data_IF_642766190980
#
_entry.id   IF_642766190980
#
_cell.length_a   1.000
_cell.length_b   1.000
_cell.length_c   1.000
_cell.angle_alpha   90.00
_cell.angle_beta   90.00
_cell.angle_gamma   90.00
#
_symmetry.space_group_name_H-M   'P 1'
#
loop_
_entity.id
_entity.type
_entity.pdbx_description
1 polymer ?
#
# COMPACT_ATOMS: atom_id res chain seq x y z
N UNK A 1 12.57 3.28 -15.10
CA UNK A 1 11.94 4.20 -14.68
C UNK A 1 10.43 3.54 -14.22
N UNK A 2 9.93 2.78 -14.01
CA UNK A 2 9.03 2.62 -13.42
C UNK A 2 8.86 2.11 -11.80
N UNK A 3 10.38 1.54 -11.45
CA UNK A 3 10.77 1.28 -9.74
C UNK A 3 11.30 3.14 -9.47
N UNK A 4 11.07 4.12 -10.25
CA UNK A 4 11.83 5.24 -9.69
C UNK A 4 10.72 5.80 -8.61
N UNK A 5 11.12 6.54 -7.64
CA UNK A 5 10.29 6.52 -6.35
C UNK A 5 9.13 8.02 -6.80
N UNK A 6 9.72 8.71 -7.51
CA UNK A 6 8.73 9.61 -8.41
C UNK A 6 7.45 9.25 -8.80
N UNK A 7 7.84 8.07 -10.24
CA UNK A 7 6.82 7.46 -10.53
C UNK A 7 6.03 6.37 -9.73
N UNK A 8 6.46 5.73 -8.63
CA UNK A 8 5.67 5.12 -8.26
C UNK A 8 5.05 6.25 -7.08
N UNK A 9 5.63 7.20 -6.24
CA UNK A 9 4.91 7.88 -5.03
C UNK A 9 4.32 9.31 -5.59
N UNK A 10 4.68 9.45 -6.50
CA UNK A 10 3.68 10.55 -7.46
C UNK A 10 2.83 10.54 -8.39
N UNK A 11 3.17 10.09 -9.75
CA UNK A 11 2.43 10.03 -11.03
C UNK A 11 1.82 8.47 -10.79
N UNK A 12 1.75 7.19 -10.01
CA UNK A 12 1.45 6.28 -10.25
C UNK A 12 -0.12 6.66 -9.83
N UNK A 13 0.05 7.01 -8.01
CA UNK A 13 -1.13 7.62 -7.47
C UNK A 13 -2.22 8.26 -7.98
N UNK A 14 -1.57 9.21 -8.65
CA UNK A 14 -2.73 10.23 -9.41
C UNK A 14 -3.15 9.66 -10.50
N UNK A 15 -2.16 8.75 -11.28
CA UNK A 15 -3.04 7.91 -12.31
C UNK A 15 -4.05 7.36 -11.65
N UNK A 16 -3.53 6.27 -10.93
CA UNK A 16 -4.31 4.85 -10.37
C UNK A 16 -6.12 6.41 -10.07
N UNK A 17 -5.89 7.15 -9.28
CA UNK A 17 -6.78 7.51 -8.10
C UNK A 17 -8.02 8.57 -9.24
N UNK A 18 -7.18 9.57 -9.65
CA UNK A 18 -7.72 10.20 -10.75
C UNK A 18 -8.35 10.04 -12.11
N UNK A 19 -7.61 8.65 -12.39
CA UNK A 19 -7.79 8.61 -13.96
C UNK A 19 -8.46 6.97 -13.86
N UNK A 20 -7.69 6.37 -13.95
CA UNK A 20 -8.09 4.78 -13.97
C UNK A 20 -8.91 4.37 -12.99
N UNK A 21 -9.35 4.55 -11.72
CA UNK A 21 -10.42 4.15 -10.85
C UNK A 21 -11.91 5.02 -11.30
N UNK A 22 -11.25 6.20 -12.51
CA UNK A 22 -12.59 6.51 -12.72
C UNK A 22 -13.88 5.63 -14.09
N UNK A 23 -12.74 4.40 -14.13
CA UNK A 23 -13.77 2.96 -14.90
C UNK A 23 -13.65 2.07 -14.21
N UNK A 24 -14.42 1.37 -14.18
CA UNK A 24 -13.75 -0.75 -13.67
C UNK A 24 -13.38 -1.37 -14.45
N UNK A 25 -11.68 -0.70 -14.44
CA UNK A 25 -11.03 -1.25 -15.67
C UNK A 25 -10.56 -2.88 -14.87
N UNK A 26 -10.51 -3.50 -15.53
CA UNK A 26 -9.95 -5.00 -15.12
C UNK A 26 -11.69 -6.07 -14.74
N UNK A 27 -12.95 -4.93 -14.93
CA UNK A 27 -14.37 -5.36 -14.70
C UNK A 27 -15.14 -5.18 -15.63
N UNK A 28 -14.68 -4.23 -16.83
CA UNK A 28 -15.99 -3.51 -17.36
C UNK A 28 -16.98 -4.67 -18.15
N UNK A 29 -16.31 -6.11 -17.85
CA UNK A 29 -17.04 -7.06 -18.74
C UNK A 29 -17.88 -7.69 -17.47
N UNK A 30 -17.65 -7.71 -16.12
CA UNK A 30 -18.24 -8.55 -15.00
C UNK A 30 -19.39 -8.35 -14.86
N UNK A 31 -19.93 -7.44 -15.39
CA UNK A 31 -21.64 -6.64 -14.98
C UNK A 31 -21.87 -5.44 -14.67
N UNK A 32 -23.11 -4.82 -14.80
CA UNK A 32 -23.42 -3.66 -14.94
C UNK A 32 -23.43 -3.16 -13.59
N UNK A 33 -23.57 -3.67 -12.21
CA UNK A 33 -23.18 -3.17 -10.79
C UNK A 33 -21.81 -2.49 -10.91
N UNK A 34 -20.43 -2.87 -11.42
CA UNK A 34 -19.09 -2.24 -11.40
C UNK A 34 -19.33 -0.86 -11.68
N UNK A 35 -20.21 -0.71 -13.27
CA UNK A 35 -20.45 0.52 -13.40
C UNK A 35 -21.24 1.27 -13.18
N UNK A 36 -22.15 0.91 -12.04
CA UNK A 36 -23.09 1.65 -11.38
C UNK A 36 -22.28 2.11 -9.98
N UNK A 37 -21.32 1.70 -9.96
CA UNK A 37 -20.69 1.98 -9.21
C UNK A 37 -19.55 3.16 -8.86
N UNK A 38 -18.65 2.87 -10.08
CA UNK A 38 -17.70 3.84 -10.79
C UNK A 38 -18.90 5.04 -11.08
N UNK A 39 -19.77 4.94 -12.00
CA UNK A 39 -20.43 6.42 -12.54
C UNK A 39 -21.25 6.63 -11.33
N UNK A 40 -21.25 6.14 -10.29
CA UNK A 40 -22.41 6.46 -8.78
C UNK A 40 -21.10 7.77 -8.65
N UNK A 41 -20.06 6.83 -8.38
CA UNK A 41 -18.88 7.71 -7.72
C UNK A 41 -18.63 9.26 -7.98
N UNK A 42 -18.15 8.83 -9.84
CA UNK A 42 -17.57 9.46 -10.63
C UNK A 42 -19.08 10.84 -10.37
N UNK A 43 -20.09 11.04 -10.59
CA UNK A 43 -21.40 11.46 -10.30
C UNK A 43 -21.07 12.50 -8.74
N UNK A 44 -21.45 11.74 -8.12
CA UNK A 44 -20.82 12.16 -6.15
C UNK A 44 -20.03 12.93 -6.75
N UNK A 45 -18.86 12.71 -6.73
CA UNK A 45 -17.49 13.71 -7.02
C UNK A 45 -17.95 14.83 -7.86
N UNK A 46 -18.20 14.82 -9.01
CA UNK A 46 -18.42 16.12 -9.76
C UNK A 46 -19.60 16.68 -9.00
N UNK A 47 -20.54 16.65 -8.39
CA UNK A 47 -21.46 16.92 -7.78
C UNK A 47 -20.85 18.32 -6.66
N UNK A 48 -20.11 16.93 -6.12
CA UNK A 48 -19.28 17.58 -4.99
C UNK A 48 -18.77 18.74 -5.12
N UNK A 49 -17.92 18.63 -6.77
CA UNK A 49 -16.60 19.81 -7.14
C UNK A 49 -17.51 20.78 -7.52
N UNK A 50 -18.37 20.60 -8.18
CA UNK A 50 -19.28 21.97 -8.83
C UNK A 50 -20.13 22.62 -7.56
N UNK A 51 -20.74 22.10 -6.80
CA UNK A 51 -20.88 22.68 -5.55
C UNK A 51 -19.48 23.68 -4.62
N UNK A 52 -18.52 22.85 -4.69
CA UNK A 52 -17.51 23.78 -4.23
C UNK A 52 -16.98 24.67 -4.90
N UNK A 53 -17.22 24.97 -6.46
CA UNK A 53 -16.80 25.42 -7.48
C UNK A 53 -17.67 26.75 -7.57
N UNK A 54 -19.20 26.33 -7.38
CA UNK A 54 -20.15 27.50 -6.97
C UNK A 54 -20.52 28.28 -5.75
N UNK A 55 -19.36 27.64 -4.74
CA UNK A 55 -19.66 28.29 -3.79
C UNK A 55 -18.37 29.57 -3.53
N UNK A 56 -17.14 28.76 -3.79
CA UNK A 56 -15.90 29.26 -3.52
C UNK A 56 -14.75 29.31 -4.33
N UNK A 57 -15.24 29.15 -5.92
CA UNK A 57 -14.28 29.27 -7.38
C UNK A 57 -13.30 28.16 -7.64
N UNK A 58 -12.22 28.52 -7.92
CA UNK A 58 -11.60 27.10 -8.08
C UNK A 58 -10.40 26.86 -6.81
N UNK A 59 -10.13 27.50 -6.15
CA UNK A 59 -8.84 27.85 -5.61
C UNK A 59 -8.68 26.47 -4.26
N UNK A 60 -10.47 26.22 -3.68
CA UNK A 60 -10.76 24.74 -2.76
C UNK A 60 -10.00 24.04 -3.12
N UNK A 61 -10.85 23.97 -4.77
CA UNK A 61 -10.65 22.91 -6.09
C UNK A 61 -9.06 22.62 -5.55
N UNK A 62 -8.14 23.57 -6.11
CA UNK A 62 -6.97 23.02 -6.49
C UNK A 62 -5.97 22.95 -5.48
N UNK A 63 -5.82 24.00 -4.13
CA UNK A 63 -5.01 24.13 -3.67
C UNK A 63 -5.13 23.05 -2.01
N UNK A 64 -7.00 22.64 -2.00
CA UNK A 64 -7.31 21.97 -1.15
C UNK A 64 -8.10 20.40 -1.32
N UNK A 65 -8.29 20.41 -2.31
CA UNK A 65 -8.96 19.24 -2.23
C UNK A 65 -8.25 18.23 -3.34
N UNK A 66 -7.58 18.51 -4.39
CA UNK A 66 -6.48 17.89 -5.43
C UNK A 66 -5.23 17.69 -4.31
N UNK A 67 -4.72 18.59 -3.64
CA UNK A 67 -3.55 18.28 -3.19
C UNK A 67 -3.94 17.40 -1.68
N UNK A 68 -4.97 16.88 -1.01
CA UNK A 68 -5.08 16.16 -0.06
C UNK A 68 -5.85 14.84 -0.90
N UNK A 69 -6.54 14.78 -1.97
CA UNK A 69 -6.50 13.30 -2.40
C UNK A 69 -5.41 12.86 -3.17
N UNK A 70 -4.24 13.93 -3.71
CA UNK A 70 -2.97 13.48 -3.87
C UNK A 70 -2.13 12.55 -2.95
N UNK A 71 -2.48 13.44 -1.46
CA UNK A 71 -1.37 12.97 -0.27
C UNK A 71 -2.02 11.85 -0.37
N UNK A 72 -3.75 11.47 -0.03
CA UNK A 72 -4.01 10.15 0.54
C UNK A 72 -4.22 9.07 -0.24
N UNK A 73 -3.65 9.24 -1.63
CA UNK A 73 -3.47 8.34 -3.07
C UNK A 73 -1.63 8.19 -2.55
N UNK A 74 -1.08 8.91 -2.17
CA UNK A 74 0.59 8.81 -2.03
C UNK A 74 0.61 7.96 -0.72
N UNK A 75 0.42 8.13 0.39
CA UNK A 75 -0.15 7.57 1.95
C UNK A 75 -0.59 6.03 1.36
N UNK A 76 -1.28 5.69 0.78
CA UNK A 76 -2.32 4.49 0.51
C UNK A 76 -1.52 3.46 -0.33
N UNK A 77 -0.65 4.30 -1.65
CA UNK A 77 0.31 3.54 -2.37
C UNK A 77 1.23 3.22 -1.22
N UNK A 78 2.05 4.12 -0.61
CA UNK A 78 2.89 3.02 0.10
C UNK A 78 3.21 2.66 1.61
N UNK A 79 1.49 2.58 2.31
CA UNK A 79 1.70 1.60 3.05
C UNK A 79 1.38 0.10 2.24
N UNK A 80 0.72 0.08 1.35
CA UNK A 80 0.78 -1.21 0.66
C UNK A 80 1.90 -1.56 0.32
N UNK A 81 2.76 -0.72 -0.44
CA UNK A 81 4.12 -0.86 -0.95
C UNK A 81 5.32 -1.36 -0.11
N UNK A 82 4.86 -0.68 1.28
CA UNK A 82 6.34 -1.17 2.55
C UNK A 82 5.53 -2.49 3.10
N UNK A 83 4.13 -2.73 3.03
CA UNK A 83 3.42 -4.21 3.44
C UNK A 83 4.39 -5.64 3.01
N UNK A 84 4.82 -5.39 1.57
CA UNK A 84 5.17 -6.36 0.93
C UNK A 84 6.77 -5.94 -0.19
N UNK A 85 7.04 -4.72 0.48
CA UNK A 85 8.23 -4.40 -0.40
C UNK A 85 10.11 -4.11 0.86
N UNK A 86 10.00 -5.06 1.73
CA UNK A 86 11.44 -5.33 2.53
C UNK A 86 12.27 -5.89 2.61
N UNK A 87 13.41 -5.82 2.70
CA UNK A 87 14.34 -6.84 2.05
C UNK A 87 14.58 -8.06 2.44
N UNK A 88 13.84 -8.52 3.87
CA UNK A 88 13.81 -10.09 4.16
C UNK A 88 12.02 -10.68 3.68
N UNK A 89 11.82 -10.46 2.74
CA UNK A 89 10.33 -10.79 2.13
C UNK A 89 10.56 -11.96 1.80
N UNK A 90 9.70 -12.93 2.05
CA UNK A 90 9.25 -13.73 1.61
C UNK A 90 8.94 -14.34 0.15
N UNK A 91 9.20 -14.43 -0.76
CA UNK A 91 9.29 -15.29 -1.89
C UNK A 91 9.85 -16.72 -2.45
N UNK A 92 8.35 -17.53 -3.22
CA UNK A 92 9.06 -19.00 -3.24
C UNK A 92 7.80 -19.61 -4.44
N UNK A 93 8.45 -20.74 -5.04
CA UNK A 93 7.90 -20.78 -6.40
C UNK A 93 6.85 -22.36 -5.88
N UNK A 94 5.96 -22.22 -7.12
CA UNK A 94 4.52 -22.89 -6.28
C UNK A 94 4.35 -24.33 -5.90
N UNK A 95 5.69 -25.17 -6.37
CA UNK A 95 5.70 -26.28 -5.49
C UNK A 95 6.13 -26.58 -4.03
N UNK A 96 6.87 -25.16 -3.61
CA UNK A 96 7.25 -25.31 -1.88
C UNK A 96 6.39 -23.90 -1.19
N UNK A 97 4.97 -23.36 -1.77
CA UNK A 97 4.84 -22.17 -1.11
C UNK A 97 3.88 -22.78 -0.06
N UNK A 98 3.88 -22.14 0.51
CA UNK A 98 2.89 -22.03 1.54
C UNK A 98 1.96 -21.03 2.28
N UNK A 99 1.04 -20.95 2.24
CA UNK A 99 -0.30 -20.13 2.85
C UNK A 99 0.41 -19.11 3.68
N UNK A 100 0.98 -19.99 5.09
CA UNK A 100 1.04 -19.77 6.54
C UNK A 100 2.38 -18.62 6.58
N UNK A 101 3.08 -19.11 5.56
CA UNK A 101 4.68 -18.82 5.62
C UNK A 101 4.52 -17.46 4.74
N UNK A 102 4.12 -17.42 3.38
CA UNK A 102 3.51 -16.13 2.39
C UNK A 102 3.39 -15.45 3.39
N UNK A 103 2.09 -15.52 4.00
CA UNK A 103 1.58 -14.44 5.10
C UNK A 103 2.35 -14.11 5.68
N UNK A 104 3.05 -14.66 6.59
CA UNK A 104 3.63 -14.12 8.03
C UNK A 104 4.86 -13.40 7.30
N UNK A 105 5.89 -14.16 6.36
CA UNK A 105 6.79 -13.42 6.02
C UNK A 105 7.48 -12.83 5.02
N UNK A 106 6.08 -13.06 4.02
CA UNK A 106 5.70 -12.02 2.74
C UNK A 106 5.31 -11.17 3.32
N UNK A 107 4.93 -10.34 4.92
CA UNK A 107 4.26 -9.46 5.21
C UNK A 107 4.83 -8.59 6.09
N UNK A 108 5.16 -7.14 6.14
CA UNK A 108 5.68 -6.76 7.38
C UNK A 108 4.92 -6.28 7.73
N UNK A 109 5.50 -6.21 9.84
CA UNK A 109 4.99 -5.36 10.84
C UNK A 109 5.20 -4.08 10.73
N UNK A 110 4.72 -2.93 9.60
CA UNK A 110 4.82 -1.88 9.96
C UNK A 110 4.59 -0.88 11.35
N UNK A 111 5.53 -0.64 12.04
CA UNK A 111 5.45 -0.33 13.36
C UNK A 111 5.61 1.06 13.72
N UNK A 112 4.42 1.66 13.35
CA UNK A 112 4.12 3.27 13.71
C UNK A 112 3.48 3.22 14.97
N UNK A 113 4.00 5.14 15.19
CA UNK A 113 3.51 5.72 15.87
C UNK A 113 2.15 5.52 16.73
N UNK A 114 1.58 5.45 17.63
CA UNK A 114 0.55 5.31 18.06
C UNK A 114 -0.65 6.46 17.53
N UNK A 115 -0.40 7.82 16.90
CA UNK A 115 -1.11 8.88 16.58
C UNK A 115 -1.04 8.21 14.81
N UNK A 116 -0.28 7.58 14.07
CA UNK A 116 -0.35 7.73 13.03
C UNK A 116 -1.29 5.86 12.92
N UNK A 117 -0.95 5.28 14.07
CA UNK A 117 -1.99 3.80 14.23
C UNK A 117 -2.99 4.15 14.31
N UNK A 118 -3.73 5.13 14.61
CA UNK A 118 -4.85 5.49 14.90
C UNK A 118 -5.33 5.68 13.38
N UNK A 119 -4.40 7.32 13.20
CA UNK A 119 -5.31 7.25 11.48
C UNK A 119 -5.36 6.20 10.40
N UNK A 120 -4.71 4.87 10.35
CA UNK A 120 -4.25 4.36 9.35
C UNK A 120 -4.96 2.74 10.27
N UNK A 121 -5.65 2.88 11.03
CA UNK A 121 -6.98 1.16 11.69
C UNK A 121 -5.96 0.41 12.08
N UNK A 122 -4.75 0.31 12.62
CA UNK A 122 -3.57 -0.49 12.95
C UNK A 122 -3.41 -1.64 11.54
N UNK A 123 -3.38 -1.10 10.19
CA UNK A 123 -3.17 -1.03 9.07
C UNK A 123 -1.58 -1.96 9.10
N UNK A 124 -0.35 -1.42 9.58
CA UNK A 124 0.72 -1.93 9.80
C UNK A 124 0.93 -3.02 10.72
N UNK A 125 -0.40 -4.11 11.29
CA UNK A 125 0.00 -5.19 11.91
C UNK A 125 -0.27 -5.81 10.41
N UNK A 126 0.09 -5.80 9.20
CA UNK A 126 -0.49 -6.72 8.15
C UNK A 126 -0.02 -8.07 7.78
N UNK A 127 0.71 -8.04 8.36
CA UNK A 127 1.49 -9.94 8.50
C UNK A 127 0.42 -10.90 9.54
N UNK A 128 0.02 -10.32 10.84
CA UNK A 128 -0.99 -11.03 11.10
C UNK A 128 -2.21 -10.75 11.01
N UNK A 129 -3.11 -9.82 10.37
CA UNK A 129 -4.28 -9.70 9.26
C UNK A 129 -3.79 -10.86 7.96
N UNK A 130 -2.87 -10.98 7.04
CA UNK A 130 -2.72 -11.73 6.64
C UNK A 130 -2.72 -13.26 6.59
N UNK A 131 -2.64 -13.66 7.81
CA UNK A 131 -2.18 -14.62 8.56
C UNK A 131 -3.35 -15.53 8.87
N UNK A 132 -4.68 -13.95 9.21
CA UNK A 132 -6.05 -14.45 9.99
C UNK A 132 -6.65 -13.22 9.90
N UNK A 133 -6.83 -13.01 7.96
CA UNK A 133 -7.88 -12.15 8.03
C UNK A 133 -9.57 -11.75 8.62
N UNK A 134 -9.70 -12.39 9.64
CA UNK A 134 -11.08 -12.31 10.24
C UNK A 134 -10.24 -11.78 11.44
N UNK A 135 -9.47 -11.52 12.08
CA UNK A 135 -9.53 -10.56 13.25
C UNK A 135 -9.67 -9.32 12.88
N UNK A 136 -10.31 -8.49 13.75
CA UNK A 136 -10.67 -7.51 13.08
C UNK A 136 -9.47 -6.15 13.69
N UNK A 137 -9.29 -5.03 13.52
CA UNK A 137 -7.99 -3.74 13.56
C UNK A 137 -8.13 -3.88 14.61
N UNK A 138 -9.18 -3.71 15.28
CA UNK A 138 -9.13 -3.05 16.98
C UNK A 138 -8.46 -4.26 17.56
N UNK A 139 -8.84 -5.41 17.46
CA UNK A 139 -8.10 -6.20 18.33
C UNK A 139 -6.59 -6.96 17.76
N UNK A 140 -6.21 -6.46 16.73
CA UNK A 140 -4.83 -6.50 16.23
C UNK A 140 -3.42 -6.58 17.29
N UNK A 141 -3.53 -5.10 18.00
CA UNK A 141 -2.69 -4.99 19.12
C UNK A 141 -2.83 -5.87 20.30
N UNK A 142 -4.06 -6.61 20.56
CA UNK A 142 -4.14 -7.33 21.35
C UNK A 142 -3.45 -9.01 21.24
N UNK A 143 -3.43 -9.30 19.65
CA UNK A 143 -2.74 -10.57 19.43
C UNK A 143 -1.24 -10.37 19.55
N UNK A 144 -0.82 -8.61 19.15
CA UNK A 144 0.74 -8.61 19.18
C UNK A 144 0.96 -8.61 20.79
N UNK A 145 0.19 -7.96 21.65
CA UNK A 145 0.78 -8.12 23.38
C UNK A 145 0.39 -9.84 23.86
N UNK A 146 -0.41 -10.42 23.28
CA UNK A 146 -0.76 -12.16 23.53
C UNK A 146 0.61 -13.13 23.07
N UNK A 147 0.79 -12.71 21.87
CA UNK A 147 2.16 -12.96 21.24
C UNK A 147 3.34 -12.32 20.80
N UNK A 148 4.13 -12.03 21.94
CA UNK A 148 5.52 -11.22 21.59
C UNK A 148 6.43 -11.74 20.32
N UNK A 149 6.34 -13.12 19.90
CA UNK A 149 6.90 -13.27 18.84
C UNK A 149 6.41 -12.94 17.32
N UNK A 150 5.21 -12.72 17.40
CA UNK A 150 4.37 -11.54 16.71
C UNK A 150 4.88 -10.31 16.40
N UNK A 151 5.20 -9.53 17.70
CA UNK A 151 5.21 -8.53 17.57
C UNK A 151 6.71 -8.19 16.91
N UNK A 152 7.63 -8.89 17.28
CA UNK A 152 8.97 -8.81 16.67
C UNK A 152 9.10 -9.32 14.99
N UNK A 153 8.28 -10.40 14.55
CA UNK A 153 7.95 -10.45 13.58
C UNK A 153 7.99 -9.74 12.31
N UNK A 154 9.36 -9.14 11.49
CA UNK A 154 8.89 -8.52 10.21
C UNK A 154 8.93 -7.25 10.59
N UNK A 155 9.45 -7.15 11.56
CA UNK A 155 9.05 -5.97 12.65
C UNK A 155 10.07 -4.85 11.57
N UNK A 156 9.17 -3.69 10.81
CA UNK A 156 9.67 -2.53 9.76
C UNK A 156 9.11 -0.99 10.69
N UNK A 157 10.31 -0.21 11.40
CA UNK A 157 9.92 1.23 11.73
C UNK A 157 9.91 2.32 10.51
N UNK A 158 8.98 3.22 10.79
CA UNK A 158 8.97 4.68 9.55
C UNK A 158 10.41 4.82 8.93
N UNK A 159 11.56 4.95 10.15
CA UNK A 159 13.02 5.87 9.25
C UNK A 159 13.51 4.35 7.78
N UNK A 160 13.34 3.08 8.42
CA UNK A 160 13.62 2.01 8.24
C UNK A 160 12.91 1.79 6.58
N UNK A 161 11.78 1.55 6.85
CA UNK A 161 11.20 2.20 5.49
C UNK A 161 11.42 2.62 4.37
N UNK A 162 11.83 3.86 4.74
CA UNK A 162 12.00 4.65 3.62
C UNK A 162 13.52 4.43 2.81
N UNK A 163 14.35 3.24 3.65
CA UNK A 163 15.48 2.89 3.02
C UNK A 163 14.94 1.27 2.45
N UNK A 164 14.05 0.93 2.22
CA UNK A 164 13.19 -0.39 1.26
C UNK A 164 13.06 0.32 -0.20
N UNK A 165 12.68 1.39 -0.18
CA UNK A 165 12.50 2.17 -1.80
C UNK A 165 13.34 1.57 -2.84
N UNK A 166 14.74 1.37 -2.05
CA UNK A 166 15.97 0.89 -2.74
C UNK A 166 15.88 -0.23 -3.31
N UNK A 167 14.95 -1.45 -2.86
CA UNK A 167 15.16 -2.51 -2.80
C UNK A 167 13.99 -2.91 -4.13
N UNK A 168 14.63 -3.38 -5.45
CA UNK A 168 14.07 -3.82 -6.72
C UNK A 168 13.98 -5.01 -7.09
N UNK A 169 14.67 -5.75 -6.87
CA UNK A 169 15.22 -7.45 -7.61
C UNK A 169 15.02 -8.24 -6.55
N UNK A 170 14.56 -9.64 -6.89
CA UNK A 170 14.35 -10.52 -5.93
C UNK A 170 15.28 -11.15 -5.74
N UNK A 171 16.90 -11.90 -4.47
CA UNK A 171 17.96 -12.24 -5.25
C UNK A 171 17.84 -14.31 -4.73
N UNK A 172 17.44 -14.90 -5.63
CA UNK A 172 17.05 -16.42 -5.78
C UNK A 172 18.15 -16.90 -4.44
N UNK A 173 19.70 -16.59 -5.23
CA UNK A 173 20.30 -17.25 -4.02
C UNK A 173 20.15 -16.95 -2.59
N UNK A 174 20.80 -15.57 -2.26
CA UNK A 174 20.11 -14.71 -1.01
C UNK A 174 19.09 -15.15 -0.22
N UNK A 175 17.88 -14.85 -0.94
CA UNK A 175 16.50 -15.16 -0.71
C UNK A 175 16.17 -13.79 -0.02
N UNK A 176 16.41 -12.48 -0.65
CA UNK A 176 16.17 -11.56 -0.13
C UNK A 176 15.99 -10.15 -1.63
N UNK A 177 14.76 -9.15 -0.89
CA UNK A 177 15.23 -8.30 -2.25
C UNK A 177 16.56 -7.44 -2.01
N UNK A 178 17.29 -7.07 -3.06
CA UNK A 178 18.25 -6.27 -3.10
C UNK A 178 18.06 -5.19 -4.18
N UNK A 179 19.30 -3.76 -3.81
CA UNK A 179 18.96 -3.12 -4.88
C UNK A 179 19.93 -3.05 -6.12
N UNK A 180 19.71 -2.34 -7.45
CA UNK A 180 20.42 -2.11 -8.63
C UNK A 180 22.15 -2.02 -8.50
N UNK A 181 22.36 -1.48 -7.44
CA UNK A 181 23.71 -1.21 -6.67
C UNK A 181 24.25 -2.46 -6.31
N UNK A 182 23.67 -3.52 -5.61
CA UNK A 182 24.08 -4.68 -4.88
C UNK A 182 24.32 -5.82 -6.03
N UNK A 183 23.06 -5.77 -6.99
CA UNK A 183 23.04 -6.29 -7.99
C UNK A 183 24.35 -6.56 -9.09
N UNK A 184 24.46 -4.80 -9.40
CA UNK A 184 25.93 -4.75 -10.07
C UNK A 184 27.17 -5.23 -9.43
N UNK A 185 27.42 -5.31 -8.46
CA UNK A 185 28.66 -5.30 -7.14
C UNK A 185 28.84 -6.81 -7.14
N UNK A 186 27.20 -7.76 -6.96
CA UNK A 186 27.70 -9.36 -7.24
C UNK A 186 27.84 -9.87 -8.81
N UNK A 187 27.98 -9.33 -9.95
CA UNK A 187 28.04 -9.60 -11.43
C UNK A 187 29.56 -9.21 -11.93
N UNK A 188 30.42 -8.27 -10.77
CA UNK A 188 31.72 -8.37 -11.18
C UNK A 188 32.63 -9.16 -10.34
#
# INVERSE_FOLDING_TARGET
LYRHPVVLFGLGPAYLFLVQNRIPYGLTSAGWVYWVSAMGTNLATLAFLAALYAYAGWAPILLIFLPSVMVAATIGMWLFYIQHQFEDTYWEGDSDWQIHDAALHGSSHYDLPPLARWFTANIGIHHVHHLYARIPYYKLPQVLRDHGELAQAQRLGFRESLSCVKFHLWDEQQRRLISFKAERALAA
#
